data_IF_002105435240
#
_entry.id   IF_002105435240
#
_cell.length_a   1.000
_cell.length_b   1.000
_cell.length_c   1.000
_cell.angle_alpha   90.00
_cell.angle_beta   90.00
_cell.angle_gamma   90.00
#
_symmetry.space_group_name_H-M   'P 1'
#
loop_
_entity.id
_entity.type
_entity.pdbx_description
1 polymer ?
#
# COMPACT_ATOMS: atom_id res chain seq x y z
N UNK A 1 17.76 7.31 36.96
CA UNK A 1 17.81 7.78 35.83
C UNK A 1 16.50 8.55 35.59
N UNK A 2 16.41 9.51 34.62
CA UNK A 2 14.98 10.16 34.93
C UNK A 2 14.50 9.83 33.20
N UNK A 3 12.96 9.14 33.14
CA UNK A 3 12.58 8.56 32.21
C UNK A 3 10.89 9.75 31.65
N UNK A 4 11.60 10.64 30.41
CA UNK A 4 10.28 11.47 30.13
C UNK A 4 9.72 11.01 28.61
N UNK A 5 8.35 10.73 29.15
CA UNK A 5 7.86 10.16 27.74
C UNK A 5 7.32 11.33 26.85
N UNK A 6 7.30 11.04 25.56
CA UNK A 6 6.56 12.35 24.68
C UNK A 6 5.35 12.17 24.80
N UNK A 7 4.42 13.28 24.55
CA UNK A 7 3.21 13.85 24.46
C UNK A 7 3.07 14.88 23.41
N UNK A 8 2.09 14.06 22.51
CA UNK A 8 1.89 13.12 21.92
C UNK A 8 2.43 12.22 21.63
N UNK A 9 2.14 10.80 21.70
CA UNK A 9 2.78 9.94 21.53
C UNK A 9 2.13 8.34 21.22
N UNK A 10 2.14 7.70 20.33
CA UNK A 10 1.70 6.42 19.81
C UNK A 10 1.59 6.45 17.66
N UNK A 11 0.49 5.72 17.72
CA UNK A 11 1.16 5.21 15.76
C UNK A 11 -0.24 6.36 15.22
N UNK A 12 0.25 7.11 14.02
CA UNK A 12 -0.96 7.43 13.59
C UNK A 12 -2.50 6.74 13.69
N UNK A 13 -3.60 7.23 13.61
CA UNK A 13 -4.83 7.03 12.71
C UNK A 13 -4.69 6.18 12.16
N UNK A 14 -4.00 5.74 10.83
CA UNK A 14 -4.26 5.04 9.56
C UNK A 14 -2.88 3.69 10.52
N UNK A 15 -1.98 3.63 11.22
CA UNK A 15 -1.27 2.34 11.38
C UNK A 15 -2.19 1.88 12.33
N UNK A 16 -3.05 2.86 13.30
CA UNK A 16 -3.80 1.99 14.71
C UNK A 16 -4.82 1.16 14.02
N UNK A 17 -5.49 1.74 13.27
CA UNK A 17 -6.89 1.45 12.17
C UNK A 17 -6.28 0.07 11.27
N UNK A 18 -4.84 -0.10 10.64
CA UNK A 18 -4.18 -1.10 9.95
C UNK A 18 -4.29 -2.62 11.13
N UNK A 19 -3.42 -1.74 12.36
CA UNK A 19 -3.76 -3.10 13.20
C UNK A 19 -5.21 -3.54 13.78
N UNK A 20 -5.94 -2.85 14.18
CA UNK A 20 -7.06 -3.41 14.72
C UNK A 20 -7.76 -4.01 13.43
N UNK A 21 -7.82 -3.59 12.23
CA UNK A 21 -8.58 -4.69 11.34
C UNK A 21 -8.00 -5.71 11.18
N UNK A 22 -6.38 -6.08 11.22
CA UNK A 22 -5.95 -7.57 11.41
C UNK A 22 -6.50 -8.05 12.33
N UNK A 23 -6.57 -7.61 14.00
CA UNK A 23 -6.84 -8.04 15.40
C UNK A 23 -8.51 -8.68 15.11
N UNK A 24 -8.92 -7.99 14.64
CA UNK A 24 -10.62 -7.71 14.06
C UNK A 24 -11.16 -8.86 13.13
N UNK A 25 -10.14 -9.25 12.39
CA UNK A 25 -10.16 -10.18 11.49
C UNK A 25 -9.54 -11.76 11.95
N UNK A 26 -8.72 -11.46 12.64
CA UNK A 26 -7.97 -12.78 13.61
C UNK A 26 -9.25 -13.49 14.85
N UNK A 27 -9.89 -12.42 15.10
CA UNK A 27 -11.20 -11.80 16.50
C UNK A 27 -12.06 -12.99 15.34
N UNK A 28 -12.47 -12.73 14.40
CA UNK A 28 -14.06 -12.98 13.45
C UNK A 28 -13.79 -14.34 13.07
N UNK A 29 -12.65 -14.73 12.39
CA UNK A 29 -12.52 -15.63 11.41
C UNK A 29 -12.11 -16.70 12.12
N UNK A 30 -10.87 -16.07 12.76
CA UNK A 30 -9.73 -17.41 13.24
C UNK A 30 -8.24 -17.67 12.55
N UNK A 31 -7.38 -17.95 12.87
CA UNK A 31 -6.24 -17.88 12.24
C UNK A 31 -6.28 -18.91 11.04
N UNK A 32 -5.81 -19.20 9.83
CA UNK A 32 -4.67 -17.96 9.17
C UNK A 32 -5.58 -17.28 8.87
N UNK A 33 -4.85 -15.64 9.03
CA UNK A 33 -5.58 -14.31 8.36
C UNK A 33 -4.81 -14.21 7.38
N UNK A 34 -4.37 -13.91 6.33
CA UNK A 34 -3.41 -13.37 5.05
C UNK A 34 -3.15 -12.21 5.06
N UNK A 35 -2.13 -11.14 5.23
CA UNK A 35 -1.93 -9.85 5.34
C UNK A 35 -0.80 -9.37 4.27
N UNK A 36 -1.12 -8.86 3.04
CA UNK A 36 -0.38 -8.83 2.11
C UNK A 36 0.63 -7.54 1.98
N UNK A 37 2.17 -7.78 2.66
CA UNK A 37 3.19 -6.94 2.89
C UNK A 37 2.81 -6.67 4.64
N UNK A 38 3.54 -6.48 4.86
CA UNK A 38 3.76 -5.97 6.76
C UNK A 38 2.71 -4.98 6.61
N UNK A 39 1.86 -5.30 7.68
CA UNK A 39 0.41 -4.63 8.35
C UNK A 39 1.17 -2.84 8.53
N UNK A 40 2.61 -2.85 9.05
CA UNK A 40 3.04 -1.76 9.37
C UNK A 40 4.88 -1.64 9.41
N UNK A 41 5.18 -0.88 9.19
CA UNK A 41 7.11 -1.08 9.27
C UNK A 41 7.53 -1.26 10.79
N UNK A 42 6.70 -1.91 11.88
CA UNK A 42 7.40 -2.23 13.34
C UNK A 42 7.21 -3.48 13.74
N UNK A 43 8.78 -4.16 13.66
CA UNK A 43 8.62 -5.66 13.81
C UNK A 43 8.40 -6.33 14.88
N UNK A 44 7.86 -5.26 16.05
CA UNK A 44 7.44 -5.72 17.15
C UNK A 44 5.97 -5.91 17.57
N UNK A 45 4.88 -5.40 16.21
CA UNK A 45 3.62 -5.40 15.92
C UNK A 45 3.33 -6.29 15.20
N UNK A 46 4.86 -6.63 13.92
CA UNK A 46 4.85 -7.61 13.16
C UNK A 46 4.91 -9.20 13.79
N UNK A 47 5.91 -9.21 14.70
CA UNK A 47 5.78 -10.24 15.41
C UNK A 47 4.56 -10.95 16.40
N UNK A 48 4.06 -9.59 16.78
CA UNK A 48 2.93 -10.25 17.16
C UNK A 48 1.61 -10.68 16.67
N UNK A 49 1.17 -10.03 15.69
CA UNK A 49 0.16 -10.02 15.11
C UNK A 49 0.74 -11.70 14.32
N UNK A 50 1.99 -12.16 14.23
CA UNK A 50 2.42 -13.71 13.30
C UNK A 50 2.43 -14.68 14.84
N UNK A 51 1.96 -13.96 16.17
CA UNK A 51 1.53 -14.99 17.47
C UNK A 51 0.40 -15.17 16.84
N UNK A 52 -0.28 -14.35 16.83
CA UNK A 52 -1.95 -14.32 16.78
C UNK A 52 -2.57 -15.15 15.57
N UNK A 53 -1.46 -15.53 14.62
CA UNK A 53 -2.18 -16.51 13.68
C UNK A 53 -2.04 -15.63 12.37
N UNK A 54 -1.48 -14.16 11.99
CA UNK A 54 -1.53 -13.22 11.07
C UNK A 54 -0.24 -14.07 10.25
N UNK A 55 -0.19 -14.06 8.91
CA UNK A 55 0.37 -14.64 7.74
C UNK A 55 0.64 -13.65 6.72
N UNK A 56 1.35 -13.32 6.86
CA UNK A 56 2.50 -11.99 6.26
C UNK A 56 2.81 -12.82 4.70
N UNK A 57 2.28 -11.96 3.50
CA UNK A 57 3.07 -12.55 2.36
C UNK A 57 3.18 -11.07 1.53
N UNK A 58 4.14 -11.63 0.80
CA UNK A 58 4.66 -10.36 -0.40
C UNK A 58 4.22 -10.42 -1.40
N UNK A 59 3.42 -11.39 -1.85
CA UNK A 59 2.74 -11.59 -3.53
C UNK A 59 1.14 -12.34 -3.00
N UNK A 60 0.19 -11.90 -3.99
CA UNK A 60 -1.08 -12.77 -3.79
C UNK A 60 -1.09 -13.66 -4.08
N UNK A 61 -0.14 -14.22 -5.29
CA UNK A 61 -0.16 -15.67 -5.08
C UNK A 61 -0.16 -16.22 -4.48
N UNK A 62 0.70 -16.28 -3.38
CA UNK A 62 1.32 -16.69 -2.47
C UNK A 62 0.02 -17.24 -1.13
N UNK A 63 -1.30 -16.75 -1.37
CA UNK A 63 -2.40 -16.89 -0.49
C UNK A 63 -3.03 -17.59 -1.29
N UNK A 64 -3.51 -18.97 -0.54
CA UNK A 64 -4.65 -19.80 -0.99
C UNK A 64 -6.29 -19.21 -1.10
N UNK A 65 -7.05 -19.87 -2.00
CA UNK A 65 -7.79 -19.21 -2.59
C UNK A 65 -9.17 -19.50 -1.41
N UNK A 66 -9.87 -18.52 -1.33
CA UNK A 66 -11.44 -18.89 0.01
C UNK A 66 -10.98 -18.89 1.41
N UNK A 67 -9.64 -17.92 1.29
CA UNK A 67 -9.23 -17.13 2.76
C UNK A 67 -9.39 -15.67 2.69
N UNK A 68 -9.63 -15.70 4.30
CA UNK A 68 -9.75 -13.75 4.60
C UNK A 68 -8.03 -13.12 3.91
N UNK A 69 -8.18 -12.24 3.55
CA UNK A 69 -7.07 -11.28 3.06
C UNK A 69 -7.23 -9.98 3.47
N UNK A 70 -6.01 -9.51 3.72
CA UNK A 70 -5.85 -8.15 4.60
C UNK A 70 -4.81 -7.34 3.46
N UNK A 71 -4.93 -6.02 2.92
CA UNK A 71 -4.43 -5.24 2.38
C UNK A 71 -4.06 -4.31 3.50
N UNK A 72 -2.71 -4.26 3.45
CA UNK A 72 -1.60 -3.43 4.18
C UNK A 72 -2.33 -1.64 4.32
N UNK A 73 -1.62 -1.18 5.19
CA UNK A 73 -1.76 0.36 5.03
C UNK A 73 -1.22 0.72 3.76
N UNK A 74 -0.15 0.73 3.47
CA UNK A 74 0.46 0.99 2.34
C UNK A 74 -0.54 1.10 0.44
N UNK A 75 -1.55 0.15 0.97
CA UNK A 75 -2.69 0.02 -0.35
C UNK A 75 -1.61 -1.14 -1.68
N UNK A 76 -2.44 -1.54 -2.39
CA UNK A 76 -1.88 -2.04 -3.28
C UNK A 76 -2.40 -1.61 -5.00
N UNK A 77 -1.61 -2.11 -5.88
CA UNK A 77 -1.56 -1.72 -7.07
C UNK A 77 -3.51 -2.13 -7.85
N UNK A 78 -4.07 -1.85 -8.85
CA UNK A 78 -4.98 -2.03 -9.37
C UNK A 78 -5.28 -3.53 -10.41
N UNK A 79 -3.87 -3.93 -10.08
CA UNK A 79 -3.70 -5.00 -10.43
C UNK A 79 -4.33 -6.25 -9.68
N UNK A 80 -3.43 -6.18 -8.53
CA UNK A 80 -3.45 -7.25 -7.38
C UNK A 80 -4.99 -6.64 -6.90
N UNK A 81 -5.76 -5.52 -6.78
CA UNK A 81 -7.32 -5.52 -6.29
C UNK A 81 -7.83 -6.39 -7.71
N UNK A 82 -7.71 -6.60 -8.58
CA UNK A 82 -8.39 -7.47 -9.56
C UNK A 82 -8.24 -8.61 -9.85
N UNK A 83 -6.89 -9.43 -9.40
CA UNK A 83 -6.38 -10.52 -9.41
C UNK A 83 -7.61 -10.65 -7.51
N UNK A 84 -7.42 -10.49 -7.16
CA UNK A 84 -7.89 -11.06 -5.84
C UNK A 84 -9.49 -11.27 -5.84
N UNK A 85 -10.22 -10.19 -6.76
CA UNK A 85 -11.83 -9.93 -7.04
C UNK A 85 -11.64 -11.39 -8.06
N UNK A 86 -10.80 -11.53 -8.96
CA UNK A 86 -11.19 -12.56 -9.51
C UNK A 86 -10.73 -14.25 -9.17
N UNK A 87 -9.92 -14.46 -8.26
CA UNK A 87 -9.90 -15.28 -7.26
C UNK A 87 -10.94 -15.54 -6.26
N UNK A 88 -11.92 -14.21 -6.16
CA UNK A 88 -13.15 -14.35 -5.04
C UNK A 88 -12.07 -14.74 -3.42
N UNK A 89 -11.10 -13.92 -3.74
CA UNK A 89 -10.57 -13.74 -2.11
C UNK A 89 -11.63 -12.81 -1.19
N UNK A 90 -11.93 -13.06 0.17
CA UNK A 90 -12.56 -12.19 0.99
C UNK A 90 -11.63 -11.18 1.35
N UNK A 91 -11.60 -10.38 0.94
CA UNK A 91 -10.50 -8.98 1.39
C UNK A 91 -11.17 -8.10 1.80
N UNK A 92 -9.99 -7.52 2.99
CA UNK A 92 -10.55 -6.48 3.77
C UNK A 92 -8.76 -5.34 3.53
N UNK A 93 -9.66 -3.97 3.33
CA UNK A 93 -9.03 -3.18 2.59
C UNK A 93 -8.81 -2.15 3.99
N UNK A 94 -7.47 -2.47 4.50
CA UNK A 94 -6.82 -1.52 5.62
C UNK A 94 -5.88 -0.17 5.41
N UNK A 95 -6.07 0.19 3.97
CA UNK A 95 -5.03 0.99 3.30
C UNK A 95 -5.45 2.29 3.83
N UNK A 96 -4.43 3.34 4.20
CA UNK A 96 -4.76 4.38 4.97
C UNK A 96 -5.28 5.57 4.13
N UNK A 97 -6.20 5.95 4.95
CA UNK A 97 -6.81 7.37 3.99
C UNK A 97 -6.34 7.79 2.88
N UNK A 98 -4.60 8.62 3.94
CA UNK A 98 -4.42 9.46 2.98
C UNK A 98 -3.15 8.53 1.58
N UNK A 99 -3.31 7.56 1.84
CA UNK A 99 -1.98 6.90 0.76
C UNK A 99 -3.80 6.50 -0.37
N UNK A 100 -4.60 6.33 0.47
CA UNK A 100 -6.04 5.98 -1.05
C UNK A 100 -6.28 7.66 -1.67
N UNK A 101 -6.42 8.97 -0.73
CA UNK A 101 -6.03 10.16 -1.80
C UNK A 101 -5.36 10.34 -2.62
N UNK A 102 -3.86 9.84 -2.56
CA UNK A 102 -3.15 9.49 -3.34
C UNK A 102 -3.39 8.66 -4.54
N UNK A 103 -4.04 7.44 -4.29
CA UNK A 103 -3.88 6.34 -5.41
C UNK A 103 -5.42 6.97 -6.18
N UNK A 104 -5.85 7.95 -5.76
CA UNK A 104 -7.28 8.32 -5.83
C UNK A 104 -6.61 8.99 -6.97
N UNK A 105 -5.72 10.33 -6.94
CA UNK A 105 -5.48 11.85 -7.41
C UNK A 105 -4.46 10.74 -9.05
N UNK A 106 -3.78 9.96 -8.33
CA UNK A 106 -2.68 9.27 -9.94
C UNK A 106 -3.68 8.94 -10.39
N UNK A 107 -5.08 8.18 -10.08
CA UNK A 107 -5.86 7.26 -11.09
C UNK A 107 -6.53 8.82 -11.88
N UNK A 108 -6.67 9.81 -11.28
CA UNK A 108 -7.61 11.17 -12.19
C UNK A 108 -6.71 11.83 -13.22
N UNK A 109 -5.54 11.78 -12.45
CA UNK A 109 -4.09 12.20 -13.64
C UNK A 109 -3.59 11.39 -14.40
N UNK A 110 -3.85 10.25 -14.63
CA UNK A 110 -3.91 9.31 -15.76
C UNK A 110 -4.99 9.16 -16.38
N UNK A 111 -6.21 9.42 -16.00
CA UNK A 111 -7.58 9.63 -16.81
C UNK A 111 -7.55 11.03 -17.54
N UNK A 112 -7.18 11.68 -17.34
CA UNK A 112 -6.39 13.33 -18.24
C UNK A 112 -5.20 13.04 -18.85
N UNK A 113 -4.74 12.18 -19.27
CA UNK A 113 -3.69 12.13 -19.87
C UNK A 113 -2.30 12.59 -19.19
N UNK A 114 -2.28 13.09 -18.66
CA UNK A 114 -1.22 13.77 -17.44
C UNK A 114 0.08 13.09 -17.24
N UNK A 115 0.99 13.63 -17.44
CA UNK A 115 2.60 13.10 -16.35
C UNK A 115 2.81 13.03 -15.04
N UNK A 116 3.09 12.05 -14.52
CA UNK A 116 2.95 12.08 -12.99
C UNK A 116 4.74 12.20 -12.55
N UNK A 117 5.41 12.85 -11.79
CA UNK A 117 5.96 12.21 -11.17
C UNK A 117 5.94 11.68 -10.08
N UNK A 118 6.61 10.73 -9.24
CA UNK A 118 6.61 10.30 -8.05
C UNK A 118 7.94 9.80 -7.38
N UNK A 119 8.00 10.54 -6.50
CA UNK A 119 9.44 10.65 -5.88
C UNK A 119 9.39 9.73 -4.51
N UNK A 120 10.52 8.62 -4.63
CA UNK A 120 10.05 7.25 -3.58
C UNK A 120 11.42 6.23 -4.34
N UNK A 121 10.73 5.13 -2.94
CA UNK A 121 11.95 4.13 -3.67
C UNK A 121 11.43 2.90 -4.45
N UNK A 122 12.31 2.13 -5.09
CA UNK A 122 11.88 0.87 -5.86
C UNK A 122 11.71 0.23 -4.89
N UNK A 123 10.48 -1.10 -5.22
CA UNK A 123 10.26 -2.06 -4.40
C UNK A 123 9.99 -1.90 -3.12
N UNK A 124 9.37 -0.39 -2.58
CA UNK A 124 8.52 -0.09 -1.64
C UNK A 124 7.13 -0.57 -1.71
N UNK A 125 6.22 -1.08 -0.82
CA UNK A 125 5.15 -1.15 -1.33
C UNK A 125 4.07 0.04 -1.68
N UNK A 126 4.43 0.76 -1.19
CA UNK A 126 3.12 2.54 -1.33
C UNK A 126 3.84 3.15 -2.80
N UNK A 127 5.05 3.01 -2.92
CA UNK A 127 5.41 3.30 -4.35
C UNK A 127 4.96 1.76 -5.39
N UNK A 128 4.98 1.03 -5.21
CA UNK A 128 4.18 -0.25 -6.00
C UNK A 128 2.83 -0.05 -6.00
N UNK A 129 2.49 0.12 -4.85
CA UNK A 129 1.04 0.45 -4.61
C UNK A 129 0.03 1.84 -5.50
N UNK A 130 1.20 3.05 -5.86
CA UNK A 130 0.80 4.29 -5.86
C UNK A 130 0.95 4.27 -7.88
N UNK A 131 2.20 3.61 -7.65
CA UNK A 131 2.70 3.33 -9.65
C UNK A 131 1.43 2.49 -10.25
N UNK A 132 1.24 1.72 -9.30
CA UNK A 132 0.13 0.54 -10.27
C UNK A 132 -1.31 1.10 -10.17
N UNK A 133 -1.37 2.53 -9.96
CA UNK A 133 -2.58 2.78 -9.93
C UNK A 133 -2.57 3.67 -11.48
N UNK A 134 -1.72 4.07 -12.21
CA UNK A 134 -1.87 4.82 -13.43
C UNK A 134 -2.22 3.43 -14.19
N UNK A 135 -2.98 4.23 -14.89
CA UNK A 135 -3.52 3.59 -16.46
C UNK A 135 -3.14 4.13 -17.70
N UNK A 136 -2.24 3.85 -18.27
CA UNK A 136 -1.04 4.62 -19.07
C UNK A 136 -2.48 4.49 -21.03
N UNK A 137 -3.40 4.06 -20.96
CA UNK A 137 -4.58 4.02 -22.36
C UNK A 137 -4.64 5.46 -22.60
N UNK A 138 -4.64 6.20 -22.04
CA UNK A 138 -4.95 7.64 -22.45
C UNK A 138 -3.78 8.82 -22.58
N UNK A 139 -2.70 7.96 -22.94
CA UNK A 139 -1.44 8.73 -23.22
C UNK A 139 -0.18 9.50 -22.65
N UNK A 140 -0.62 9.48 -21.09
CA UNK A 140 0.13 9.71 -20.22
C UNK A 140 1.58 9.08 -19.86
N UNK A 141 2.02 8.95 -18.71
CA UNK A 141 3.23 8.06 -17.73
C UNK A 141 2.99 8.61 -16.54
N UNK A 142 3.56 7.83 -15.62
CA UNK A 142 4.42 8.14 -14.79
C UNK A 142 5.71 7.81 -14.33
N UNK A 143 6.16 8.39 -13.99
CA UNK A 143 7.82 8.52 -13.58
C UNK A 143 8.37 8.29 -11.85
N UNK A 144 8.87 6.80 -11.71
CA UNK A 144 9.37 7.08 -10.33
C UNK A 144 11.11 7.68 -10.48
N UNK A 145 11.43 8.18 -9.36
CA UNK A 145 12.82 9.20 -8.90
C UNK A 145 12.96 9.09 -7.91
N UNK A 146 14.24 8.68 -7.71
CA UNK A 146 14.59 7.91 -6.22
C UNK A 146 15.47 9.32 -6.01
N UNK A 147 16.32 9.91 -7.01
CA UNK A 147 17.92 10.38 -6.21
C UNK A 147 17.77 11.66 -7.58
N UNK A 148 19.18 12.60 -7.39
CA UNK A 148 19.38 13.42 -8.01
C UNK A 148 19.75 13.14 -9.83
N UNK A 149 20.04 12.05 -9.70
CA UNK A 149 20.73 11.15 -11.36
C UNK A 149 19.56 11.00 -11.86
N UNK A 150 18.18 10.31 -11.15
CA UNK A 150 17.05 10.07 -12.04
C UNK A 150 16.39 11.13 -12.22
N UNK A 151 16.85 12.61 -11.71
CA UNK A 151 15.99 14.04 -12.23
C UNK A 151 16.60 14.26 -13.41
N UNK A 152 17.66 13.92 -13.54
CA UNK A 152 18.84 14.49 -14.86
C UNK A 152 18.18 13.69 -15.90
N UNK A 153 18.09 12.69 -15.82
CA UNK A 153 17.88 10.94 -17.01
C UNK A 153 16.12 11.50 -17.51
N UNK A 154 15.48 12.02 -16.39
CA UNK A 154 14.05 12.26 -16.61
C UNK A 154 13.71 12.76 -17.86
N UNK A 155 12.89 12.48 -19.15
CA UNK A 155 12.76 12.94 -20.26
C UNK A 155 11.31 13.07 -20.12
N UNK A 156 10.28 14.01 -19.74
CA UNK A 156 9.28 14.75 -19.79
C UNK A 156 8.22 14.97 -21.29
N UNK A 157 7.83 14.50 -21.44
CA UNK A 157 6.73 14.35 -23.10
C UNK A 157 6.18 15.57 -23.03
N UNK A 158 5.48 16.37 -21.69
CA UNK A 158 4.56 17.17 -21.63
C UNK A 158 4.67 18.21 -20.28
N UNK A 159 6.08 18.84 -20.43
CA UNK A 159 5.99 19.70 -19.22
C UNK A 159 5.17 21.08 -18.26
N UNK A 160 4.39 21.24 -19.33
CA UNK A 160 3.41 21.72 -19.11
C UNK A 160 2.19 21.41 -18.58
N UNK A 161 2.35 20.01 -18.39
CA UNK A 161 1.09 19.21 -18.30
C UNK A 161 1.30 18.17 -17.16
N UNK A 162 2.30 18.50 -15.80
CA UNK A 162 2.74 17.86 -15.30
C UNK A 162 2.15 17.56 -13.81
N UNK A 163 1.97 16.60 -12.83
CA UNK A 163 1.24 16.67 -11.88
C UNK A 163 2.09 15.57 -10.73
#
# INVERSE_FOLDING_TARGET
>A
MEIKLANPRGFCAGVDRAIDIVNLALDQFGAPVYVRHEVVHNKFVVDQLRELGAVFVDEIDEIPDNVVVIFSAHGVSQKVQKEAISRQLKVFDATCPLVTKVHLEVSKFSADGKECILIGHEGHPEVEGTMGQYDHSAGGDIYLVEDEQDVLNLEVRSPDSLA
#
